data_IF_274262331826
#
_entry.id   IF_274262331826
#
_cell.length_a   1.000
_cell.length_b   1.000
_cell.length_c   1.000
_cell.angle_alpha   90.00
_cell.angle_beta   90.00
_cell.angle_gamma   90.00
#
_symmetry.space_group_name_H-M   'P 1'
#
loop_
_entity.id
_entity.type
_entity.pdbx_description
1 polymer ?
#
# COMPACT_ATOMS: atom_id res chain seq x y z
N UNK A 1 -39.20 13.94 14.21
CA UNK A 1 -38.94 13.14 13.14
C UNK A 1 -37.62 14.03 12.52
N UNK A 2 -37.92 15.20 12.27
CA UNK A 2 -36.52 16.10 11.42
C UNK A 2 -34.75 15.77 12.16
N UNK A 3 -35.41 15.33 12.98
CA UNK A 3 -34.08 15.36 13.80
C UNK A 3 -33.09 14.12 14.16
N UNK A 4 -33.56 13.20 13.50
CA UNK A 4 -33.50 11.68 13.55
C UNK A 4 -32.54 11.49 12.19
N UNK A 5 -33.08 12.48 10.93
CA UNK A 5 -32.45 11.93 9.92
C UNK A 5 -31.35 12.84 9.81
N UNK A 6 -30.87 13.38 10.39
CA UNK A 6 -29.94 14.50 10.48
C UNK A 6 -28.45 13.58 10.90
N UNK A 7 -28.46 12.32 11.66
CA UNK A 7 -27.72 11.67 11.87
C UNK A 7 -27.27 10.35 11.27
N UNK A 8 -28.34 10.08 10.30
CA UNK A 8 -28.19 9.22 9.21
C UNK A 8 -27.06 9.43 8.19
N UNK A 9 -26.93 11.13 7.54
CA UNK A 9 -26.19 10.90 6.71
C UNK A 9 -24.17 11.66 7.24
N UNK A 10 -24.43 11.39 8.54
CA UNK A 10 -22.88 11.90 8.95
C UNK A 10 -21.45 10.60 8.79
N UNK A 11 -22.34 9.57 8.68
CA UNK A 11 -21.32 7.98 8.66
C UNK A 11 -21.18 7.65 7.72
N UNK A 12 -21.65 8.63 6.59
CA UNK A 12 -20.99 7.95 4.93
C UNK A 12 -19.80 8.60 4.16
N UNK A 13 -18.93 8.83 4.60
CA UNK A 13 -17.51 9.91 4.68
C UNK A 13 -16.47 9.68 4.88
N UNK A 14 -16.38 8.38 5.44
CA UNK A 14 -15.36 7.53 5.99
C UNK A 14 -14.67 6.57 4.78
N UNK A 15 -14.20 7.67 3.85
CA UNK A 15 -13.65 6.42 2.23
C UNK A 15 -12.16 7.01 2.80
N UNK A 16 -11.75 5.70 3.89
CA UNK A 16 -10.32 5.93 3.62
C UNK A 16 -10.00 5.81 2.45
N UNK A 17 -8.61 6.70 2.11
CA UNK A 17 -7.84 6.65 1.05
C UNK A 17 -6.75 5.53 1.56
N UNK A 18 -6.93 4.50 0.69
CA UNK A 18 -5.93 3.53 0.56
C UNK A 18 -5.10 3.13 -0.03
N UNK A 19 -4.17 3.69 0.31
CA UNK A 19 -2.25 3.68 -0.71
C UNK A 19 -2.94 2.57 -1.70
N UNK A 20 -3.30 2.25 -2.32
CA UNK A 20 -3.39 1.28 -2.95
C UNK A 20 -4.22 1.36 -4.14
N UNK A 21 -3.77 1.04 -4.96
CA UNK A 21 -4.63 0.88 -7.05
C UNK A 21 -4.28 -0.30 -7.99
N UNK A 22 -5.49 -0.34 -8.50
CA UNK A 22 -5.40 -1.59 -9.69
C UNK A 22 -5.93 -0.94 -11.33
N UNK A 23 -5.29 -1.78 -11.85
CA UNK A 23 -5.41 -1.77 -13.18
C UNK A 23 -6.15 -3.26 -13.94
N UNK A 24 -7.07 -2.91 -14.45
CA UNK A 24 -8.23 -4.02 -15.02
C UNK A 24 -7.27 -4.69 -16.07
N UNK A 25 -7.04 -5.47 -16.21
CA UNK A 25 -6.56 -6.11 -17.43
C UNK A 25 -7.50 -7.51 -17.69
N UNK A 26 -8.17 -7.88 -17.02
CA UNK A 26 -9.06 -8.98 -17.52
C UNK A 26 -10.43 -8.84 -16.61
N UNK A 27 -11.55 -9.92 -16.32
CA UNK A 27 -12.93 -9.74 -15.83
C UNK A 27 -12.71 -9.59 -14.42
N UNK A 28 -13.01 -8.61 -13.52
CA UNK A 28 -13.02 -8.86 -12.03
C UNK A 28 -14.30 -9.56 -12.00
N UNK A 29 -14.16 -10.38 -10.58
CA UNK A 29 -15.53 -11.32 -9.92
C UNK A 29 -15.90 -10.45 -8.91
N UNK A 30 -16.72 -11.16 -8.07
CA UNK A 30 -17.14 -10.92 -7.18
C UNK A 30 -16.67 -10.94 -5.97
N UNK A 31 -16.25 -9.69 -4.72
CA UNK A 31 -15.52 -9.44 -3.50
C UNK A 31 -15.30 -11.04 -3.04
N UNK A 32 -14.01 -11.24 -2.52
CA UNK A 32 -13.66 -12.50 -1.25
C UNK A 32 -13.43 -11.84 -0.01
N UNK A 33 -12.75 -12.65 0.80
CA UNK A 33 -12.35 -12.64 1.78
C UNK A 33 -10.45 -12.53 1.93
N UNK A 34 -9.99 -11.33 2.03
CA UNK A 34 -8.48 -10.91 1.89
C UNK A 34 -7.71 -12.33 2.33
N UNK A 35 -7.91 -12.95 3.54
CA UNK A 35 -7.72 -14.25 4.19
C UNK A 35 -7.54 -15.40 2.94
N UNK A 36 -8.63 -15.58 1.93
CA UNK A 36 -8.64 -16.19 1.28
C UNK A 36 -7.36 -16.08 -0.13
N UNK A 37 -6.94 -14.95 0.14
CA UNK A 37 -5.80 -14.77 -1.11
C UNK A 37 -4.81 -15.25 -0.90
N UNK A 38 -3.87 -16.22 -2.04
CA UNK A 38 -2.83 -16.71 -1.53
C UNK A 38 -1.79 -15.68 -2.35
N UNK A 39 -0.59 -15.45 -1.72
CA UNK A 39 0.55 -14.84 -2.59
C UNK A 39 1.50 -16.09 -3.23
N UNK A 40 1.67 -16.08 -4.40
CA UNK A 40 2.57 -16.89 -5.44
C UNK A 40 3.59 -15.96 -5.33
N UNK A 41 4.83 -16.36 -5.20
CA UNK A 41 5.92 -16.02 -5.62
C UNK A 41 6.94 -16.60 -7.29
N UNK A 42 5.67 -17.70 -7.67
CA UNK A 42 5.96 -18.33 -8.67
C UNK A 42 4.64 -18.25 -9.66
N UNK A 43 4.34 -18.05 -10.52
CA UNK A 43 2.99 -18.27 -11.56
C UNK A 43 2.98 -19.45 -11.21
N UNK A 44 1.50 -19.92 -11.02
CA UNK A 44 1.00 -21.05 -10.97
C UNK A 44 0.64 -21.97 -12.42
N UNK A 45 0.38 -23.00 -12.66
CA UNK A 45 0.11 -23.49 -13.77
C UNK A 45 -0.67 -22.87 -14.90
N UNK A 46 -1.92 -22.47 -14.15
CA UNK A 46 -3.43 -22.46 -14.73
C UNK A 46 -3.89 -21.06 -13.91
N UNK A 47 -3.94 -20.00 -14.65
CA UNK A 47 -4.72 -18.69 -13.62
C UNK A 47 -5.15 -18.04 -14.94
N UNK A 48 -5.98 -17.12 -14.67
CA UNK A 48 -7.09 -15.83 -15.46
C UNK A 48 -6.22 -14.26 -14.16
N UNK A 49 -5.55 -13.56 -15.14
CA UNK A 49 -4.93 -12.54 -14.73
C UNK A 49 -6.29 -11.39 -15.02
N UNK A 50 -6.50 -11.10 -13.44
CA UNK A 50 -7.59 -9.43 -13.38
C UNK A 50 -7.23 -8.46 -13.40
N UNK A 51 -5.77 -8.08 -12.25
CA UNK A 51 -5.44 -6.65 -12.47
C UNK A 51 -3.79 -6.47 -12.35
N UNK A 52 -3.36 -5.44 -12.71
CA UNK A 52 -2.20 -5.00 -11.93
C UNK A 52 -2.36 -4.56 -10.78
N UNK A 53 -1.59 -4.88 -10.01
CA UNK A 53 -1.89 -3.68 -8.50
C UNK A 53 -0.64 -3.19 -7.76
N UNK A 54 -0.63 -2.00 -7.31
CA UNK A 54 0.14 -1.04 -6.64
C UNK A 54 -0.50 -1.24 -4.98
N UNK A 55 0.75 -1.41 -4.04
CA UNK A 55 0.68 -0.92 -2.64
C UNK A 55 1.03 0.08 -2.05
N UNK A 56 1.49 0.73 -1.46
CA UNK A 56 2.27 1.30 -0.68
C UNK A 56 2.30 1.43 0.77
N UNK A 57 3.35 1.34 1.53
CA UNK A 57 3.72 1.88 3.01
C UNK A 57 4.82 2.87 3.36
N UNK A 58 4.42 3.44 4.22
CA UNK A 58 5.89 4.80 4.62
C UNK A 58 6.09 4.23 5.94
N UNK A 59 7.51 4.51 6.39
CA UNK A 59 7.41 4.41 7.47
C UNK A 59 9.03 5.13 7.98
N UNK A 60 9.19 5.12 9.51
CA UNK A 60 9.90 6.06 9.65
C UNK A 60 11.21 5.42 10.35
N UNK A 61 12.91 5.70 10.10
CA UNK A 61 14.06 4.97 10.87
C UNK A 61 14.11 3.90 9.67
N UNK A 62 13.18 3.20 9.25
CA UNK A 62 13.85 1.73 8.61
C UNK A 62 13.52 1.57 6.97
N UNK A 63 14.61 1.35 6.78
CA UNK A 63 14.24 1.36 5.14
C UNK A 63 13.91 0.21 5.19
N UNK A 64 12.69 -0.40 4.82
CA UNK A 64 11.99 -1.76 4.61
C UNK A 64 12.32 -2.90 5.66
N UNK A 65 11.78 -2.38 6.49
CA UNK A 65 11.57 -3.40 7.96
C UNK A 65 10.11 -4.18 7.46
N UNK A 66 10.42 -5.86 7.80
CA UNK A 66 9.50 -6.84 7.83
C UNK A 66 7.76 -6.58 7.77
N UNK A 67 7.73 -5.43 8.97
CA UNK A 67 6.91 -4.53 8.98
C UNK A 67 5.93 -3.66 7.76
N UNK A 68 6.74 -3.07 7.40
CA UNK A 68 6.27 -2.36 6.38
C UNK A 68 5.92 -2.81 4.86
N UNK A 69 7.09 -4.16 4.71
CA UNK A 69 6.77 -5.00 3.68
C UNK A 69 5.09 -6.18 3.78
N UNK A 70 5.12 -6.32 5.41
CA UNK A 70 3.76 -6.98 5.52
C UNK A 70 2.48 -5.88 5.46
N UNK A 71 2.28 -4.87 5.75
CA UNK A 71 1.30 -3.66 5.21
C UNK A 71 0.92 -3.74 4.31
N UNK A 72 2.30 -4.03 3.49
CA UNK A 72 1.80 -3.42 1.83
C UNK A 72 1.35 -4.99 1.37
N UNK A 73 2.03 -6.16 1.68
CA UNK A 73 1.28 -7.55 0.85
C UNK A 73 -0.25 -7.39 1.73
N UNK A 74 -0.32 -6.74 2.84
CA UNK A 74 -1.62 -6.89 3.66
C UNK A 74 -2.66 -6.44 2.31
N UNK A 75 -2.25 -5.21 2.19
CA UNK A 75 -3.24 -4.32 1.12
C UNK A 75 -3.49 -4.76 -0.59
N UNK A 76 -2.03 -5.38 -0.83
CA UNK A 76 -2.34 -5.84 -2.06
C UNK A 76 -3.27 -6.96 -2.07
N UNK A 77 -3.62 -7.88 -0.74
CA UNK A 77 -4.34 -8.96 -0.66
C UNK A 77 -6.11 -8.38 -0.61
N UNK A 78 -5.93 -7.17 0.35
CA UNK A 78 -7.20 -6.58 -0.12
C UNK A 78 -7.68 -6.05 -0.80
N UNK A 79 -6.90 -5.48 -1.58
CA UNK A 79 -7.39 -4.97 -3.41
C UNK A 79 -7.77 -5.87 -4.44
N UNK A 80 -6.80 -7.07 -4.45
CA UNK A 80 -7.03 -8.36 -4.92
C UNK A 80 -8.28 -9.10 -4.83
N UNK A 81 -8.69 -8.78 -3.00
CA UNK A 81 -10.39 -9.53 -2.94
C UNK A 81 -11.29 -9.33 -3.33
N UNK A 82 -11.29 -7.30 -3.13
CA UNK A 82 -12.30 -6.89 -3.49
C UNK A 82 -12.61 -7.15 -5.26
N UNK A 83 -11.19 -7.28 -6.18
CA UNK A 83 -11.52 -7.93 -7.33
C UNK A 83 -12.03 -9.45 -7.61
N UNK A 84 -11.98 -9.95 -6.71
CA UNK A 84 -12.79 -11.29 -6.43
C UNK A 84 -11.53 -12.33 -7.09
N UNK A 85 -10.25 -11.69 -6.55
CA UNK A 85 -8.77 -12.63 -6.99
C UNK A 85 -8.31 -13.69 -5.77
N UNK A 86 -8.20 -14.68 -6.10
CA UNK A 86 -7.88 -15.76 -5.02
C UNK A 86 -6.48 -15.69 -4.60
N UNK A 87 -5.77 -14.81 -5.63
CA UNK A 87 -4.11 -15.21 -5.55
C UNK A 87 -3.43 -13.99 -6.36
N UNK A 88 -2.84 -13.81 -5.74
CA UNK A 88 -1.17 -12.79 -6.29
C UNK A 88 -0.18 -13.14 -6.56
N UNK A 89 0.34 -12.50 -7.50
CA UNK A 89 1.82 -13.07 -8.46
C UNK A 89 2.39 -11.80 -7.51
N UNK A 90 3.87 -12.12 -6.67
CA UNK A 90 4.42 -11.11 -6.56
C UNK A 90 5.47 -10.86 -7.48
N UNK A 91 5.45 -9.17 -7.50
CA UNK A 91 7.01 -8.91 -8.78
C UNK A 91 7.94 -8.38 -7.82
N UNK A 92 7.93 -7.96 -6.48
CA UNK A 92 8.59 -7.07 -6.10
C UNK A 92 8.35 -6.01 -5.24
N UNK A 93 8.74 -5.67 -4.74
CA UNK A 93 9.17 -4.46 -3.86
C UNK A 93 10.26 -3.38 -4.54
N UNK A 94 9.95 -1.91 -4.28
CA UNK A 94 10.43 -0.38 -4.47
C UNK A 94 10.43 0.38 -3.55
N UNK A 95 11.83 0.47 -2.34
CA UNK A 95 12.12 1.33 -1.61
C UNK A 95 12.51 2.80 -2.11
N UNK A 96 12.12 3.62 -2.00
CA UNK A 96 12.10 5.43 -2.02
C UNK A 96 12.16 6.01 -0.47
N UNK A 97 13.49 6.84 -0.75
CA UNK A 97 13.35 7.54 1.20
C UNK A 97 12.50 8.86 0.07
N UNK A 98 11.74 9.19 1.39
CA UNK A 98 10.32 10.25 0.33
C UNK A 98 10.85 11.61 1.12
N UNK A 99 11.67 11.42 1.73
CA UNK A 99 11.70 12.81 3.26
C UNK A 99 12.43 12.64 4.25
N UNK A 100 12.86 13.46 4.73
CA UNK A 100 13.18 13.47 6.62
C UNK A 100 13.01 13.95 7.70
N UNK A 101 12.73 13.74 8.73
CA UNK A 101 12.10 14.58 9.80
C UNK A 101 13.28 14.63 10.29
N UNK A 102 14.17 16.24 10.83
CA UNK A 102 15.19 16.40 11.72
C UNK A 102 14.15 17.31 12.86
N UNK A 103 15.20 17.06 14.02
CA UNK A 103 14.98 18.13 15.35
C UNK A 103 16.28 18.58 15.61
N UNK A 104 16.22 19.79 15.14
CA UNK A 104 17.06 20.60 15.27
C UNK A 104 16.97 22.07 15.63
N UNK A 105 17.72 22.75 16.76
CA UNK A 105 17.79 24.44 17.07
C UNK A 105 18.84 24.83 16.26
N UNK A 106 18.82 25.57 15.53
CA UNK A 106 19.59 26.15 14.34
C UNK A 106 18.99 26.79 13.07
N UNK A 107 19.40 27.69 12.54
CA UNK A 107 18.75 28.47 11.47
C UNK A 107 19.11 27.97 10.05
N UNK A 108 18.02 27.73 9.65
CA UNK A 108 17.49 26.94 8.23
C UNK A 108 17.85 27.89 6.95
N UNK A 109 18.88 27.65 6.64
CA UNK A 109 18.92 27.30 4.91
C UNK A 109 18.31 26.60 4.21
N UNK A 110 17.54 26.62 3.62
CA UNK A 110 16.73 26.24 2.39
C UNK A 110 17.47 26.31 1.07
N UNK A 111 18.23 25.23 0.81
CA UNK A 111 18.83 25.04 -0.68
C UNK A 111 18.33 23.69 -1.17
N UNK A 112 17.20 23.55 -2.17
CA UNK A 112 16.85 22.25 -2.73
C UNK A 112 17.83 21.25 -3.55
N UNK A 113 18.68 20.87 -3.12
CA UNK A 113 19.98 19.77 -3.41
C UNK A 113 20.67 19.67 -2.13
N UNK A 114 20.91 19.91 -1.17
CA UNK A 114 21.77 19.74 0.22
C UNK A 114 21.62 20.98 1.34
N UNK A 115 20.85 19.94 2.76
CA UNK A 115 20.54 20.03 3.89
C UNK A 115 22.52 20.30 4.14
N UNK A 116 22.98 21.12 4.99
CA UNK A 116 24.28 21.27 5.39
C UNK A 116 23.69 21.56 6.96
N UNK A 117 23.35 20.60 7.81
CA UNK A 117 23.19 21.40 9.31
C UNK A 117 23.97 20.87 10.00
N UNK A 118 24.93 21.73 10.68
CA UNK A 118 25.77 21.52 11.76
C UNK A 118 25.17 21.71 13.06
N UNK A 119 24.55 20.15 13.29
CA UNK A 119 23.81 20.84 14.81
C UNK A 119 23.63 19.47 15.40
N UNK A 120 23.70 19.74 16.80
CA UNK A 120 23.86 18.06 17.66
C UNK A 120 21.88 17.82 17.53
N UNK A 121 21.34 16.76 16.34
CA UNK A 121 19.94 16.89 16.05
C UNK A 121 20.28 15.83 15.45
N UNK A 122 19.01 14.38 15.85
CA UNK A 122 18.95 13.06 15.02
C UNK A 122 18.07 13.42 13.74
N UNK A 123 18.86 13.26 12.81
CA UNK A 123 17.60 12.79 11.49
C UNK A 123 17.48 11.76 11.62
N UNK A 124 15.43 11.38 11.41
CA UNK A 124 15.11 10.39 10.96
C UNK A 124 14.36 10.23 9.27
N UNK A 125 14.86 9.43 8.21
CA UNK A 125 14.77 9.27 7.36
C UNK A 125 13.24 8.99 6.97
N UNK A 126 12.15 9.15 6.20
CA UNK A 126 10.98 8.79 5.70
C UNK A 126 11.26 7.63 4.48
N UNK A 127 10.87 6.84 4.58
CA UNK A 127 11.00 5.85 3.42
C UNK A 127 9.63 5.26 3.03
N UNK A 128 9.61 4.92 1.98
CA UNK A 128 7.77 4.43 1.10
C UNK A 128 8.46 3.20 0.61
N UNK A 129 8.04 2.09 0.89
CA UNK A 129 7.61 1.02 0.51
C UNK A 129 6.65 0.66 -0.18
N UNK A 130 6.90 0.41 -1.89
CA UNK A 130 6.19 -0.05 -2.58
C UNK A 130 5.98 -1.44 -3.13
N UNK A 131 4.89 -2.22 -3.04
CA UNK A 131 4.20 -3.27 -3.98
C UNK A 131 4.04 -3.50 -5.52
N UNK A 132 4.19 -4.35 -6.45
CA UNK A 132 3.86 -4.37 -7.00
C UNK A 132 3.14 -5.68 -7.49
N UNK A 133 2.04 -6.59 -7.70
CA UNK A 133 1.95 -7.75 -7.80
C UNK A 133 0.65 -8.20 -8.95
N UNK A 134 0.10 -8.94 -9.16
CA UNK A 134 -0.87 -9.03 -10.44
C UNK A 134 -2.17 -10.12 -9.25
N UNK A 135 -2.97 -9.48 -9.59
CA UNK A 135 -4.14 -10.05 -8.97
C UNK A 135 -4.63 -10.88 -10.37
N UNK A 136 -4.67 -12.45 -9.95
CA UNK A 136 -4.98 -13.82 -10.34
C UNK A 136 -6.57 -14.62 -10.02
N UNK A 137 -7.22 -15.37 -10.76
CA UNK A 137 -7.72 -16.10 -10.25
C UNK A 137 -7.30 -17.77 -11.18
N UNK A 138 -7.29 -18.55 -9.71
CA UNK A 138 -6.62 -19.88 -9.54
C UNK A 138 -8.11 -20.92 -9.89
N UNK A 139 -8.21 -21.56 -10.95
CA UNK A 139 -9.96 -22.68 -10.90
C UNK A 139 -9.46 -23.22 -9.79
N UNK A 140 -10.57 -23.91 -9.19
CA UNK A 140 -10.00 -25.13 -8.29
C UNK A 140 -9.75 -26.26 -9.27
N UNK A 141 -8.53 -27.12 -9.25
CA UNK A 141 -8.85 -28.13 -10.09
C UNK A 141 -9.94 -29.77 -9.80
#
# INVERSE_FOLDING_TARGET
MLRIFMIGVAVVLMGACAPSSHVLVGTARPPISPTMVKVYSTPPQRFEEIAVLNASSKSLFNAGGQRTTDKVVERLKAEAAQLGANGIILEGFDQTQTGSLGTGVGSDSYSSHSSVGVGVGGSAGIFKTTGKGRAIYVPAE
#
